data_IF_388475807009
#
_entry.id   IF_388475807009
#
_cell.length_a   1.000
_cell.length_b   1.000
_cell.length_c   1.000
_cell.angle_alpha   90.00
_cell.angle_beta   90.00
_cell.angle_gamma   90.00
#
_symmetry.space_group_name_H-M   'P 1'
#
loop_
_entity.id
_entity.type
_entity.pdbx_description
1 polymer ?
#
# COMPACT_ATOMS: atom_id res chain seq x y z
N UNK A 1 20.51 22.44 21.14
CA UNK A 1 20.97 22.09 19.77
C UNK A 1 20.35 22.58 18.51
N UNK A 2 21.09 22.99 17.58
CA UNK A 2 20.01 23.02 16.26
C UNK A 2 20.95 22.33 15.39
N UNK A 3 20.06 21.12 15.42
CA UNK A 3 20.34 19.91 14.38
C UNK A 3 20.59 20.64 13.03
N UNK A 4 21.46 19.43 12.48
CA UNK A 4 22.31 19.90 10.91
C UNK A 4 21.27 19.81 10.19
N UNK A 5 20.38 20.05 10.10
CA UNK A 5 19.34 20.88 9.48
C UNK A 5 18.39 21.51 9.31
N UNK A 6 18.47 22.23 10.77
CA UNK A 6 17.81 23.03 11.08
C UNK A 6 17.15 24.70 10.00
N UNK A 7 18.66 24.84 8.91
CA UNK A 7 18.77 25.63 7.93
C UNK A 7 17.66 25.46 7.04
N UNK A 8 17.88 24.29 6.35
CA UNK A 8 17.19 23.75 5.14
C UNK A 8 15.67 23.33 5.61
N UNK A 9 15.32 22.99 6.67
CA UNK A 9 13.90 22.91 7.20
C UNK A 9 13.39 24.08 7.64
N UNK A 10 13.88 25.56 8.12
CA UNK A 10 13.97 26.86 8.26
C UNK A 10 13.19 27.55 6.91
N UNK A 11 13.91 27.40 5.71
CA UNK A 11 14.04 27.27 4.41
C UNK A 11 12.22 26.96 3.85
N UNK A 12 12.20 25.78 4.00
CA UNK A 12 11.15 24.65 3.71
C UNK A 12 9.77 25.51 4.82
N UNK A 13 10.03 25.72 5.96
CA UNK A 13 8.55 26.35 6.27
C UNK A 13 8.55 27.50 5.71
N UNK A 14 9.63 28.33 5.64
CA UNK A 14 9.60 30.08 4.85
C UNK A 14 9.11 29.95 4.10
N UNK A 15 9.02 28.99 2.95
CA UNK A 15 8.11 28.54 1.59
C UNK A 15 7.02 27.92 1.69
N UNK A 16 6.20 27.42 3.06
CA UNK A 16 5.24 26.78 3.08
C UNK A 16 5.40 25.81 2.69
N UNK A 17 6.07 24.40 2.30
CA UNK A 17 6.58 23.32 1.67
C UNK A 17 6.84 22.06 2.80
N UNK A 18 6.42 22.60 3.99
CA UNK A 18 6.06 21.59 4.92
C UNK A 18 5.37 20.37 4.95
N UNK A 19 5.56 19.22 4.69
CA UNK A 19 4.36 18.57 5.00
C UNK A 19 4.27 17.92 6.33
N UNK A 20 2.39 17.68 6.81
CA UNK A 20 2.52 16.64 7.75
C UNK A 20 1.64 15.89 7.63
N UNK A 21 1.91 14.84 7.71
CA UNK A 21 0.94 13.48 8.34
C UNK A 21 -0.25 13.59 8.78
N UNK A 22 -1.25 13.50 7.95
CA UNK A 22 -2.51 13.60 8.71
C UNK A 22 -3.32 11.86 9.21
N UNK A 23 -3.30 11.56 10.21
CA UNK A 23 -4.11 9.91 10.49
C UNK A 23 -5.79 9.95 9.74
N UNK A 24 -5.64 8.94 9.38
CA UNK A 24 -6.79 8.48 9.38
C UNK A 24 -7.45 7.40 9.62
N UNK A 25 -8.65 7.39 10.75
CA UNK A 25 -9.10 6.66 11.88
C UNK A 25 -10.38 5.49 11.30
N UNK A 26 -10.29 5.78 10.08
CA UNK A 26 -11.27 5.04 9.49
C UNK A 26 -10.68 3.90 8.39
N UNK A 27 -11.29 3.22 7.47
CA UNK A 27 -10.69 1.99 6.63
C UNK A 27 -11.22 2.87 5.62
N UNK A 28 -10.33 2.57 4.52
CA UNK A 28 -10.34 3.31 3.07
C UNK A 28 -11.94 3.23 2.65
N UNK A 29 -12.33 4.46 1.71
CA UNK A 29 -13.39 4.10 1.35
C UNK A 29 -14.23 5.92 0.63
N UNK A 30 -15.46 5.84 0.23
CA UNK A 30 -15.76 7.20 -0.50
C UNK A 30 -15.87 8.13 1.00
N UNK A 31 -15.96 7.57 2.07
CA UNK A 31 -16.15 8.80 3.10
C UNK A 31 -14.85 7.98 3.88
N UNK A 32 -13.94 8.85 4.54
CA UNK A 32 -12.93 8.50 5.69
C UNK A 32 -12.68 9.49 6.73
N UNK A 33 -12.51 9.14 8.42
CA UNK A 33 -12.08 10.02 9.18
C UNK A 33 -10.98 10.46 9.57
N UNK A 34 -11.16 12.05 9.32
CA UNK A 34 -9.10 12.63 9.71
C UNK A 34 -10.01 13.51 10.65
N UNK A 35 -8.76 13.81 11.43
CA UNK A 35 -8.87 15.05 12.74
C UNK A 35 -10.21 14.84 13.46
N UNK A 36 -11.10 13.68 13.66
CA UNK A 36 -12.09 13.66 14.36
C UNK A 36 -13.39 13.80 13.24
N UNK A 37 -13.34 14.12 12.48
CA UNK A 37 -14.11 14.20 11.43
C UNK A 37 -14.57 13.41 10.10
N UNK A 38 -15.73 12.88 9.43
CA UNK A 38 -16.50 12.47 8.81
C UNK A 38 -15.91 13.38 7.38
N UNK A 39 -15.18 12.93 6.30
CA UNK A 39 -14.90 13.43 4.94
C UNK A 39 -15.23 12.68 3.36
N UNK A 40 -15.77 13.61 2.71
CA UNK A 40 -15.59 12.61 1.42
C UNK A 40 -14.16 13.42 0.93
N UNK A 41 -14.01 11.76 0.71
CA UNK A 41 -12.41 11.30 -0.03
C UNK A 41 -12.14 11.46 -1.35
N UNK A 42 -12.26 13.19 -1.66
CA UNK A 42 -11.64 12.96 -3.30
C UNK A 42 -9.82 12.98 -3.08
N UNK A 43 -9.23 12.73 -2.43
CA UNK A 43 -7.42 12.63 -1.78
C UNK A 43 -7.48 10.87 -2.19
N UNK A 44 -8.15 10.03 -2.21
CA UNK A 44 -7.74 8.77 -2.66
C UNK A 44 -7.25 8.32 -3.95
N UNK A 45 -6.33 7.31 -4.33
CA UNK A 45 -5.86 6.66 -5.37
C UNK A 45 -6.88 4.91 -5.52
N UNK A 46 -7.56 4.91 -4.62
CA UNK A 46 -8.32 3.56 -4.59
C UNK A 46 -9.82 3.73 -5.81
N UNK A 47 -9.49 3.82 -7.06
CA UNK A 47 -10.35 4.41 -8.06
C UNK A 47 -11.86 3.16 -8.05
N UNK A 48 -11.10 1.80 -8.06
CA UNK A 48 -12.51 1.10 -7.88
C UNK A 48 -12.65 0.79 -6.30
N UNK A 49 -12.61 1.30 -5.48
CA UNK A 49 -13.25 1.18 -3.92
C UNK A 49 -12.28 0.12 -3.41
N UNK A 50 -11.66 -0.76 -3.80
CA UNK A 50 -10.94 -2.23 -4.03
C UNK A 50 -10.27 -2.64 -2.48
N UNK A 51 -9.83 -1.28 -2.20
CA UNK A 51 -8.85 -1.01 -0.83
C UNK A 51 -9.55 -1.85 0.61
N UNK A 52 -11.18 -1.75 0.80
CA UNK A 52 -11.96 -2.35 1.58
C UNK A 52 -13.13 -3.28 1.32
N UNK A 53 -12.82 -3.83 -0.53
CA UNK A 53 -13.74 -5.69 -0.77
C UNK A 53 -13.78 -5.99 0.15
N UNK A 54 -15.04 -6.64 0.65
CA UNK A 54 -15.10 -7.70 1.67
C UNK A 54 -14.20 -9.03 1.07
N UNK A 55 -14.21 -9.28 -0.46
CA UNK A 55 -13.56 -10.56 -0.77
C UNK A 55 -12.04 -10.55 -1.13
N UNK A 56 -12.00 -9.51 -1.29
CA UNK A 56 -10.24 -8.84 -1.16
C UNK A 56 -9.66 -9.64 0.66
N UNK A 57 -10.31 -8.72 1.36
CA UNK A 57 -10.12 -9.01 2.99
C UNK A 57 -9.88 -10.21 3.25
N UNK A 58 -11.02 -11.47 2.98
CA UNK A 58 -11.33 -12.82 2.61
C UNK A 58 -9.98 -13.47 2.54
N UNK A 59 -9.88 -12.96 0.79
CA UNK A 59 -8.53 -13.87 -0.04
C UNK A 59 -6.88 -13.52 1.17
N UNK A 60 -7.35 -12.11 1.42
CA UNK A 60 -6.06 -12.07 2.00
C UNK A 60 -6.27 -13.25 3.82
N UNK A 61 -7.09 -12.51 4.58
CA UNK A 61 -6.81 -13.63 5.79
C UNK A 61 -6.48 -15.22 5.32
N UNK A 62 -7.45 -15.75 4.41
CA UNK A 62 -6.88 -17.48 3.82
C UNK A 62 -5.52 -16.86 3.73
N UNK A 63 -5.07 -16.55 2.85
CA UNK A 63 -3.49 -16.30 2.19
C UNK A 63 -2.81 -16.29 3.52
N UNK A 64 -3.47 -15.26 4.54
CA UNK A 64 -2.40 -15.55 5.84
C UNK A 64 -2.28 -16.36 6.76
N UNK A 65 -3.19 -17.46 7.04
CA UNK A 65 -3.93 -18.71 7.58
C UNK A 65 -3.04 -19.83 6.90
N UNK A 66 -2.35 -19.72 5.34
CA UNK A 66 -2.34 -20.83 4.85
C UNK A 66 -0.68 -20.82 4.23
N UNK A 67 0.01 -19.60 4.44
CA UNK A 67 1.22 -19.11 4.42
C UNK A 67 1.87 -18.11 5.59
N UNK A 68 1.48 -18.00 6.30
CA UNK A 68 1.92 -16.86 7.22
C UNK A 68 1.97 -15.45 6.72
N UNK A 69 2.20 -14.50 7.99
CA UNK A 69 2.74 -12.84 6.94
C UNK A 69 4.04 -12.98 6.47
N UNK A 70 5.00 -13.34 6.17
CA UNK A 70 5.87 -13.14 5.20
C UNK A 70 6.56 -14.28 4.74
N UNK A 71 7.39 -14.37 3.60
CA UNK A 71 7.78 -14.84 2.75
C UNK A 71 9.41 -16.05 3.18
N UNK A 72 9.50 -15.29 4.55
CA UNK A 72 10.86 -15.82 5.30
C UNK A 72 12.38 -16.06 4.46
N UNK A 73 11.91 -15.51 3.14
CA UNK A 73 13.77 -15.36 2.22
C UNK A 73 13.06 -14.50 0.76
N UNK A 74 14.12 -14.52 0.15
CA UNK A 74 14.04 -14.06 -1.24
C UNK A 74 13.62 -14.86 -2.21
N UNK A 75 13.08 -14.45 -3.34
CA UNK A 75 12.53 -15.35 -4.27
C UNK A 75 13.62 -16.46 -4.89
N UNK A 76 14.97 -15.69 -4.83
CA UNK A 76 15.59 -17.07 -4.97
C UNK A 76 16.50 -18.28 -4.70
N UNK A 77 15.86 -18.08 -2.76
CA UNK A 77 16.06 -19.08 -2.12
C UNK A 77 14.99 -19.70 -1.93
N UNK A 78 14.08 -19.44 -0.76
CA UNK A 78 12.85 -20.11 -0.27
C UNK A 78 11.76 -19.43 -0.44
N UNK A 79 11.62 -18.02 -0.84
CA UNK A 79 10.71 -17.00 -0.73
C UNK A 79 9.24 -16.76 -1.28
N UNK A 80 9.31 -18.03 -2.32
CA UNK A 80 7.98 -18.29 -3.52
C UNK A 80 7.14 -18.71 -2.99
N UNK A 81 6.37 -18.45 -2.87
CA UNK A 81 4.82 -18.62 -2.52
C UNK A 81 3.89 -19.20 -3.43
N UNK A 82 2.76 -20.09 -3.50
CA UNK A 82 2.54 -20.78 -4.80
C UNK A 82 1.19 -19.02 -4.91
N UNK A 83 1.28 -18.21 -4.07
CA UNK A 83 0.14 -17.13 -4.18
C UNK A 83 1.09 -15.70 -5.58
N UNK A 84 2.23 -15.72 -5.34
CA UNK A 84 3.19 -15.48 -6.64
C UNK A 84 3.54 -15.74 -7.26
N UNK A 85 3.01 -17.04 -7.67
CA UNK A 85 3.34 -17.79 -9.18
C UNK A 85 1.74 -17.92 -9.76
N UNK A 86 0.86 -17.86 -9.21
CA UNK A 86 -0.44 -17.56 -9.43
C UNK A 86 -0.64 -16.27 -9.68
N UNK A 87 -0.08 -15.30 -8.80
CA UNK A 87 -0.39 -13.39 -9.30
C UNK A 87 -0.05 -13.43 -10.99
N UNK A 88 1.52 -13.90 -11.28
CA UNK A 88 2.17 -13.72 -11.96
C UNK A 88 1.64 -14.50 -13.27
N UNK A 89 1.62 -15.37 -13.10
CA UNK A 89 0.41 -15.92 -14.57
C UNK A 89 -0.65 -15.48 -14.71
N UNK A 90 -1.65 -14.97 -13.96
CA UNK A 90 -2.68 -14.06 -13.97
C UNK A 90 -2.40 -13.31 -14.84
N UNK A 91 -1.48 -12.18 -14.27
CA UNK A 91 -1.26 -10.71 -14.59
C UNK A 91 -0.37 -11.18 -15.82
N UNK A 92 0.40 -12.46 -16.48
CA UNK A 92 0.50 -12.15 -17.42
C UNK A 92 -0.26 -12.46 -18.65
N UNK A 93 -1.27 -13.18 -17.97
CA UNK A 93 -3.10 -13.58 -19.31
C UNK A 93 -3.81 -12.63 -19.33
N UNK A 94 -3.94 -11.55 -18.25
CA UNK A 94 -4.85 -10.21 -17.96
C UNK A 94 -3.64 -9.59 -19.33
N UNK A 95 -2.73 -8.88 -19.25
CA UNK A 95 -1.75 -8.28 -19.80
C UNK A 95 -1.40 -8.47 -21.38
N UNK A 96 -1.58 -9.74 -21.57
CA UNK A 96 -1.22 -10.74 -23.09
C UNK A 96 0.17 -10.79 -22.91
N UNK A 97 1.07 -10.55 -22.28
CA UNK A 97 2.32 -11.39 -22.51
C UNK A 97 2.55 -12.35 -21.99
N UNK A 98 4.44 -12.60 -22.42
CA UNK A 98 4.70 -13.96 -22.15
C UNK A 98 4.80 -14.11 -20.87
N UNK A 99 5.22 -13.47 -19.61
CA UNK A 99 5.15 -13.30 -18.45
C UNK A 99 5.12 -12.12 -17.29
N UNK A 100 5.28 -12.02 -16.50
CA UNK A 100 5.07 -11.16 -15.37
C UNK A 100 5.82 -11.51 -14.44
N UNK A 101 6.40 -10.68 -13.39
CA UNK A 101 7.22 -10.39 -12.04
C UNK A 101 6.26 -9.80 -11.32
N UNK A 102 6.44 -9.61 -9.92
CA UNK A 102 5.79 -9.11 -9.01
C UNK A 102 7.13 -8.20 -8.27
N UNK A 103 7.13 -6.98 -7.76
CA UNK A 103 8.35 -6.56 -6.83
C UNK A 103 7.26 -5.92 -6.03
N UNK A 104 8.13 -5.45 -4.58
CA UNK A 104 7.85 -4.91 -3.62
C UNK A 104 7.45 -3.55 -3.49
N UNK A 105 7.48 -2.42 -4.92
CA UNK A 105 6.65 -1.30 -5.25
C UNK A 105 6.90 -0.56 -6.72
#
# INVERSE_FOLDING_TARGET
>A
MSGIYAQQLGALRAHSLDRHLREVRSSQGTVVEIDSKQLINFASNDYLGLASDPHLREAATKAITEFGVGTGASRLISGTHSSHVRLEAALAKWKGTEAALSFGS
#
